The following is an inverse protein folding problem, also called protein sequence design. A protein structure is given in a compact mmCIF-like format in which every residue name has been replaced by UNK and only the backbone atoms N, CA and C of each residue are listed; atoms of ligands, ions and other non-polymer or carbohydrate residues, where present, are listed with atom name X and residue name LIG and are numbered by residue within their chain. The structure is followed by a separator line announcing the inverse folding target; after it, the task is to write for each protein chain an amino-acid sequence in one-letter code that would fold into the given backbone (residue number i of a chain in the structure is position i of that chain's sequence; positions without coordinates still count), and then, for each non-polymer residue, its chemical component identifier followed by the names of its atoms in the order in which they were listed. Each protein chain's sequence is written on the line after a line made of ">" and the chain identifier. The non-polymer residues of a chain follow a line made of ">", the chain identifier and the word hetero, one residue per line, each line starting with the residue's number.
data_IF_474173689100
#
_entry.id   IF_474173689100
#
_cell.length_a   1.000
_cell.length_b   1.000
_cell.length_c   1.000
_cell.angle_alpha   90.00
_cell.angle_beta   90.00
_cell.angle_gamma   90.00
#
_symmetry.space_group_name_H-M   'P 1'
#
loop_
_entity.id
_entity.type
_entity.pdbx_description
1 polymer ?
#
# COMPACT_ATOMS: atom_id res chain seq x y z
N UNK A 1 9.24 11.39 15.66
CA UNK A 1 7.97 10.01 15.22
C UNK A 1 8.94 8.71 16.16
N UNK A 2 8.98 8.17 16.86
CA UNK A 2 8.87 6.82 17.44
C UNK A 2 8.58 6.06 16.49
N UNK A 3 9.32 4.99 15.64
CA UNK A 3 9.13 3.62 14.89
C UNK A 3 8.28 2.76 15.09
N UNK A 4 7.08 2.53 16.20
CA UNK A 4 5.91 1.78 16.31
C UNK A 4 5.85 0.67 16.46
N UNK A 5 6.08 0.70 14.61
CA UNK A 5 6.32 -0.46 14.18
C UNK A 5 7.16 -1.50 13.83
N UNK A 6 8.41 -1.20 14.36
CA UNK A 6 9.39 -1.99 14.52
C UNK A 6 9.24 -2.47 15.81
N UNK A 7 8.88 -2.61 16.44
CA UNK A 7 8.40 -3.33 17.72
C UNK A 7 8.04 -4.55 17.65
N UNK A 8 9.66 -4.93 17.32
CA UNK A 8 9.33 -6.85 17.19
C UNK A 8 8.12 -7.94 18.31
N UNK A 9 6.90 -7.99 17.97
CA UNK A 9 5.93 -8.78 18.68
C UNK A 9 6.26 -10.26 18.84
N UNK A 10 6.71 -10.70 19.82
CA UNK A 10 7.28 -12.11 20.12
C UNK A 10 6.10 -13.21 19.95
N UNK A 11 5.12 -12.84 19.95
CA UNK A 11 3.71 -13.35 19.96
C UNK A 11 2.78 -13.59 18.21
N UNK A 12 3.42 -12.63 17.38
CA UNK A 12 2.35 -11.86 16.12
C UNK A 12 2.23 -13.40 15.52
N UNK A 13 0.56 -13.77 15.84
CA UNK A 13 0.14 -15.14 15.05
C UNK A 13 -0.01 -14.33 13.75
N UNK A 14 0.99 -15.19 13.02
CA UNK A 14 0.77 -15.40 11.35
C UNK A 14 -0.69 -15.12 10.91
N UNK A 15 -1.27 -13.89 10.61
CA UNK A 15 -2.71 -14.15 10.33
C UNK A 15 -2.55 -13.82 8.75
N UNK A 16 -3.11 -14.43 7.88
CA UNK A 16 -3.41 -13.97 6.39
C UNK A 16 -4.36 -12.92 6.32
N UNK A 17 -4.09 -11.92 5.34
CA UNK A 17 -4.93 -10.60 5.00
C UNK A 17 -6.78 -11.17 4.58
N UNK A 18 -7.39 -10.64 5.14
CA UNK A 18 -8.84 -10.63 4.73
C UNK A 18 -9.23 -10.83 3.42
N UNK A 19 -10.06 -11.13 2.21
CA UNK A 19 -10.01 -11.24 1.02
C UNK A 19 -10.34 -9.76 0.51
N UNK A 20 -11.02 -8.98 1.34
CA UNK A 20 -11.63 -7.49 1.51
C UNK A 20 -10.61 -6.49 1.63
N UNK A 21 -9.04 -6.48 2.22
CA UNK A 21 -8.03 -6.08 2.63
C UNK A 21 -7.01 -6.21 0.90
N UNK A 22 -7.64 -7.65 0.53
CA UNK A 22 -6.56 -7.91 -0.53
C UNK A 22 -6.90 -7.08 -1.95
N UNK A 23 -8.32 -7.40 -2.15
CA UNK A 23 -9.03 -6.57 -3.30
C UNK A 23 -8.65 -5.11 -3.38
N UNK A 24 -8.99 -4.67 -2.09
CA UNK A 24 -9.04 -2.89 -1.83
C UNK A 24 -7.41 -2.27 -2.21
N UNK A 25 -6.39 -3.43 -1.66
CA UNK A 25 -4.99 -3.62 -2.53
C UNK A 25 -4.98 -3.57 -3.45
N UNK A 26 -5.38 -4.26 -4.56
CA UNK A 26 -4.99 -4.55 -5.64
C UNK A 26 -5.84 -3.77 -6.93
N UNK A 27 -6.96 -3.02 -6.35
CA UNK A 27 -8.08 -2.47 -6.98
C UNK A 27 -7.21 -0.72 -6.99
N UNK A 28 -6.65 -0.01 -5.52
CA UNK A 28 -5.72 0.98 -5.83
C UNK A 28 -4.41 0.63 -6.30
N UNK A 29 -4.07 -0.12 -6.17
CA UNK A 29 -2.82 -0.57 -7.53
C UNK A 29 -3.24 -0.31 -8.79
N UNK A 30 -4.39 -0.67 -9.19
CA UNK A 30 -4.60 -0.82 -10.63
C UNK A 30 -4.88 0.89 -11.05
N UNK A 31 -5.62 1.55 -9.90
CA UNK A 31 -6.40 2.50 -10.14
C UNK A 31 -4.65 3.77 -9.95
N UNK A 32 -3.78 3.44 -9.49
CA UNK A 32 -2.73 4.18 -9.12
C UNK A 32 -1.62 4.00 -10.22
N UNK A 33 -1.50 5.43 -10.92
CA UNK A 33 -0.66 5.20 -12.32
C UNK A 33 0.33 6.43 -12.24
N UNK A 34 1.47 5.70 -12.25
CA UNK A 34 2.40 7.14 -12.06
C UNK A 34 2.84 7.60 -13.63
N UNK A 35 2.72 8.81 -14.35
CA UNK A 35 3.18 9.77 -15.03
C UNK A 35 4.47 10.17 -14.53
N UNK A 36 5.42 10.55 -16.27
CA UNK A 36 6.30 11.16 -16.22
C UNK A 36 6.23 12.19 -17.46
N UNK A 37 6.43 13.55 -17.13
CA UNK A 37 5.98 14.45 -18.23
C UNK A 37 7.24 15.48 -18.35
N UNK A 38 8.32 15.92 -18.84
CA UNK A 38 8.80 16.56 -18.65
C UNK A 38 9.98 16.69 -17.79
N UNK A 39 10.12 15.52 -17.54
CA UNK A 39 11.31 15.45 -16.63
C UNK A 39 10.26 15.70 -14.55
N UNK A 40 8.93 15.66 -14.78
CA UNK A 40 8.36 16.11 -13.30
C UNK A 40 7.74 14.51 -13.68
N UNK A 41 7.59 13.91 -12.58
CA UNK A 41 6.62 12.78 -12.63
C UNK A 41 5.04 12.97 -11.38
N UNK A 42 4.10 12.82 -11.54
CA UNK A 42 3.14 12.79 -10.95
C UNK A 42 2.39 11.49 -10.88
N UNK A 43 1.29 11.35 -9.77
CA UNK A 43 0.28 10.21 -9.51
C UNK A 43 -0.72 10.53 -10.04
N UNK A 44 -1.74 9.73 -10.43
CA UNK A 44 -2.71 9.68 -11.41
C UNK A 44 -3.61 8.44 -10.64
N UNK A 45 -4.72 8.88 -9.96
CA UNK A 45 -5.60 7.67 -9.61
C UNK A 45 -6.76 7.75 -10.07
N UNK A 46 -7.13 6.79 -11.01
CA UNK A 46 -8.47 6.73 -11.99
C UNK A 46 -9.51 6.38 -10.60
N UNK A 47 -10.44 6.86 -10.46
CA UNK A 47 -11.80 6.70 -9.86
C UNK A 47 -12.77 6.21 -10.47
#
# INVERSE_FOLDING_TARGET
>A
MAKIYSKKNEDVKCVSPKKETISFLLNYSKALRIVTHKNIQFENILN
#
